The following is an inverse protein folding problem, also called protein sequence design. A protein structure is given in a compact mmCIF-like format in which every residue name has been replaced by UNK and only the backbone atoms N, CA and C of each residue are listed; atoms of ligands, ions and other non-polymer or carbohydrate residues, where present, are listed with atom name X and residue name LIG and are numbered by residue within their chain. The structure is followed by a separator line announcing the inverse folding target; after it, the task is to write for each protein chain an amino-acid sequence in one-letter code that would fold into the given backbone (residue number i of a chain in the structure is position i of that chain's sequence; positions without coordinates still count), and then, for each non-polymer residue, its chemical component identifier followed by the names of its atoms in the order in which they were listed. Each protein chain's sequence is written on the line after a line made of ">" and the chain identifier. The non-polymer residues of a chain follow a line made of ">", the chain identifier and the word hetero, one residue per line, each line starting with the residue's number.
data_IF_417859429652
#
_entry.id   IF_417859429652
#
_cell.length_a   1.000
_cell.length_b   1.000
_cell.length_c   1.000
_cell.angle_alpha   90.00
_cell.angle_beta   90.00
_cell.angle_gamma   90.00
#
_symmetry.space_group_name_H-M   'P 1'
#
loop_
_entity.id
_entity.type
_entity.pdbx_description
1 polymer ?
#
# COMPACT_ATOMS: atom_id res chain seq x y z
N UNK A 1 22.63 -5.92 5.74
CA UNK A 1 20.85 -5.34 6.61
C UNK A 1 20.04 -5.66 4.96
N UNK A 2 20.34 -7.56 3.89
CA UNK A 2 19.76 -7.61 3.11
C UNK A 2 18.29 -7.67 3.34
N UNK A 3 17.72 -7.89 4.69
CA UNK A 3 16.42 -8.59 5.32
C UNK A 3 15.41 -7.43 5.11
N UNK A 4 15.53 -6.15 4.94
CA UNK A 4 14.33 -5.32 4.94
C UNK A 4 13.99 -4.27 3.80
N UNK A 5 14.30 -5.31 2.90
CA UNK A 5 13.39 -4.99 1.18
C UNK A 5 13.04 -6.09 0.84
N UNK A 6 13.15 -7.76 1.73
CA UNK A 6 12.46 -8.93 0.81
C UNK A 6 11.12 -9.16 1.61
N UNK A 7 11.04 -8.21 2.90
CA UNK A 7 9.36 -8.60 3.01
C UNK A 7 8.50 -7.68 2.70
N UNK A 8 8.88 -6.27 2.21
CA UNK A 8 7.32 -5.63 1.78
C UNK A 8 7.66 -6.41 0.10
N UNK A 9 8.41 -6.94 -0.49
CA UNK A 9 8.50 -7.21 -1.67
C UNK A 9 7.82 -8.57 -1.78
N UNK A 10 8.10 -9.54 -0.84
CA UNK A 10 7.33 -10.72 -0.99
C UNK A 10 5.86 -10.71 -0.86
N UNK A 11 5.40 -9.50 0.15
CA UNK A 11 4.14 -8.74 0.78
C UNK A 11 3.86 -8.32 -0.56
N UNK A 12 4.08 -7.93 -0.89
CA UNK A 12 3.75 -6.64 -2.20
C UNK A 12 3.46 -7.95 -3.56
N UNK A 13 4.39 -8.84 -3.55
CA UNK A 13 3.85 -9.68 -4.57
C UNK A 13 2.91 -10.49 -4.32
N UNK A 14 3.35 -11.19 -3.50
CA UNK A 14 1.92 -12.48 -3.02
C UNK A 14 0.33 -11.65 -2.70
N UNK A 15 0.45 -10.88 -1.88
CA UNK A 15 -0.75 -9.79 -2.01
C UNK A 15 -1.21 -9.28 -2.86
N UNK A 16 -0.95 -8.58 -3.68
CA UNK A 16 -1.59 -8.35 -5.10
C UNK A 16 -2.02 -9.40 -6.27
N UNK A 17 -1.36 -10.34 -5.96
CA UNK A 17 -2.07 -11.72 -6.44
C UNK A 17 -2.82 -12.46 -5.86
N UNK A 18 -2.89 -12.05 -4.88
CA UNK A 18 -3.92 -12.86 -4.09
C UNK A 18 -5.38 -12.14 -4.03
N UNK A 19 -5.29 -10.87 -4.25
CA UNK A 19 -6.03 -9.43 -4.10
C UNK A 19 -6.64 -9.42 -5.54
N UNK A 20 -6.01 -9.68 -6.63
CA UNK A 20 -6.40 -10.00 -7.59
C UNK A 20 -6.84 -11.06 -7.83
N UNK A 21 -7.05 -11.80 -7.80
CA UNK A 21 -7.24 -13.53 -7.50
C UNK A 21 -8.68 -13.27 -7.36
N UNK A 22 -8.83 -12.63 -6.03
CA UNK A 22 -9.97 -12.83 -5.15
C UNK A 22 -11.16 -11.34 -5.87
N UNK A 23 -10.52 -10.68 -6.37
CA UNK A 23 -10.80 -9.12 -6.60
C UNK A 23 -11.34 -9.08 -8.19
N UNK A 24 -10.51 -9.33 -8.88
CA UNK A 24 -10.96 -9.34 -10.55
C UNK A 24 -12.27 -10.36 -11.05
N UNK A 25 -13.11 -11.18 -10.35
CA UNK A 25 -14.35 -11.51 -10.45
C UNK A 25 -15.52 -10.50 -10.23
N UNK A 26 -15.39 -10.10 -9.29
CA UNK A 26 -16.06 -9.15 -8.37
C UNK A 26 -16.21 -7.43 -9.00
N UNK A 27 -16.74 -6.45 -8.89
CA UNK A 27 -17.21 -5.80 -9.27
C UNK A 27 -16.24 -4.34 -8.70
N UNK A 28 -15.44 -3.20 -9.46
CA UNK A 28 -14.47 -2.21 -9.03
C UNK A 28 -14.93 -1.76 -7.41
N UNK A 29 -16.33 -2.02 -7.60
CA UNK A 29 -17.18 -1.37 -6.67
C UNK A 29 -18.05 -1.97 -5.30
N UNK A 30 -17.06 -3.25 -5.71
CA UNK A 30 -18.16 -4.27 -4.58
C UNK A 30 -17.83 -4.29 -2.94
N UNK A 31 -16.57 -4.08 -3.00
CA UNK A 31 -16.07 -3.25 -1.52
C UNK A 31 -16.91 -2.15 -0.66
N UNK A 32 -17.32 -1.28 -1.61
CA UNK A 32 -17.90 -0.03 -1.30
C UNK A 32 -19.60 -0.49 -1.17
N UNK A 33 -20.02 -1.69 -1.88
CA UNK A 33 -21.45 -2.36 -1.22
C UNK A 33 -21.31 -2.82 -0.35
N UNK A 34 -20.17 -3.88 0.24
CA UNK A 34 -20.19 -4.33 1.14
C UNK A 34 -20.22 -3.68 2.80
N UNK A 35 -19.34 -2.81 2.63
CA UNK A 35 -19.53 -1.89 3.27
C UNK A 35 -20.65 -1.11 3.75
N UNK A 36 -21.81 -1.03 2.81
CA UNK A 36 -23.14 -0.13 3.21
C UNK A 36 -23.87 -1.53 3.74
N UNK A 37 -24.06 -2.61 2.79
CA UNK A 37 -24.99 -3.43 3.43
C UNK A 37 -24.42 -3.91 4.96
N UNK A 38 -23.11 -4.54 5.12
CA UNK A 38 -23.27 -5.17 6.18
C UNK A 38 -22.35 -4.45 7.27
N UNK A 39 -22.44 -4.36 9.03
CA UNK A 39 -21.69 -3.64 9.45
C UNK A 39 -20.46 -3.64 9.91
N UNK A 40 -19.96 -5.35 10.02
CA UNK A 40 -18.75 -5.77 9.59
C UNK A 40 -18.22 -5.28 8.60
N UNK A 41 -18.65 -5.30 7.09
CA UNK A 41 -18.05 -4.29 6.03
C UNK A 41 -17.38 -2.97 6.57
N UNK A 42 -18.49 -2.12 7.24
CA UNK A 42 -18.36 -0.84 7.38
C UNK A 42 -17.03 -0.57 8.08
N UNK A 43 -17.25 -1.57 9.53
CA UNK A 43 -16.21 -1.21 10.20
C UNK A 43 -14.34 -1.47 9.40
N UNK A 44 -14.60 -2.51 9.00
CA UNK A 44 -13.32 -3.11 7.94
C UNK A 44 -13.14 -1.68 7.09
N UNK A 45 -13.80 -1.22 6.19
CA UNK A 45 -13.94 -0.04 5.40
C UNK A 45 -13.19 0.58 6.07
N UNK A 46 -14.08 1.35 7.63
CA UNK A 46 -13.35 2.38 8.51
C UNK A 46 -12.39 2.23 8.54
N UNK A 47 -11.54 1.11 9.16
CA UNK A 47 -10.02 0.86 9.63
C UNK A 47 -9.26 0.71 8.57
N UNK A 48 -9.92 0.28 7.14
CA UNK A 48 -8.88 0.74 6.14
C UNK A 48 -8.69 1.82 5.59
N UNK A 49 -9.58 3.31 5.83
CA UNK A 49 -9.72 4.33 5.85
C UNK A 49 -8.69 4.74 6.96
N UNK A 50 -8.56 4.54 7.60
CA UNK A 50 -7.92 5.16 8.93
C UNK A 50 -6.56 4.80 8.28
N UNK A 51 -5.93 3.14 8.38
CA UNK A 51 -4.52 2.97 8.41
C UNK A 51 -4.39 3.51 7.05
N UNK A 52 -4.80 3.84 5.86
CA UNK A 52 -4.20 4.50 5.19
C UNK A 52 -3.99 5.89 5.34
N UNK A 53 -5.16 6.32 5.97
CA UNK A 53 -4.97 8.11 6.52
C UNK A 53 -3.20 8.10 7.00
N UNK A 54 -3.36 7.48 8.08
CA UNK A 54 -2.05 7.39 9.33
C UNK A 54 -1.06 6.91 8.24
N UNK A 55 -0.60 5.98 7.50
CA UNK A 55 0.49 5.56 6.55
C UNK A 55 0.65 6.82 5.66
N UNK A 56 -0.46 7.99 4.84
CA UNK A 56 0.09 8.26 4.22
C UNK A 56 0.42 9.47 4.84
N UNK A 57 0.32 10.12 6.04
CA UNK A 57 0.69 11.35 6.76
C UNK A 57 2.00 10.89 7.11
N UNK A 58 2.46 9.53 7.29
CA UNK A 58 3.66 9.15 7.41
C UNK A 58 4.73 9.29 6.05
N UNK A 59 3.88 8.32 4.85
CA UNK A 59 4.65 8.13 3.83
C UNK A 59 5.23 9.53 3.20
N UNK A 60 3.73 10.62 2.71
CA UNK A 60 4.37 11.99 2.09
C UNK A 60 5.50 12.79 2.87
N UNK A 61 5.94 13.11 4.27
CA UNK A 61 7.13 13.64 4.80
C UNK A 61 8.20 12.50 4.56
N UNK A 62 8.46 11.17 4.35
CA UNK A 62 9.02 10.50 4.67
C UNK A 62 9.74 10.62 2.95
N UNK A 63 8.91 10.36 2.10
CA UNK A 63 9.46 10.49 0.38
C UNK A 63 9.68 11.70 0.07
N UNK A 64 9.52 12.83 0.92
CA UNK A 64 9.88 14.27 0.49
C UNK A 64 11.54 14.23 1.08
N UNK A 65 11.40 13.72 2.51
CA UNK A 65 13.21 13.33 2.79
C UNK A 65 14.00 12.04 1.99
N UNK A 66 13.48 11.85 1.22
CA UNK A 66 14.22 10.98 0.61
C UNK A 66 14.30 10.67 -1.03
N UNK A 67 14.00 12.30 -1.34
CA UNK A 67 13.68 12.98 -2.76
C UNK A 67 13.00 11.71 -3.77
N UNK A 68 11.76 10.96 -3.28
CA UNK A 68 10.78 10.20 -3.88
C UNK A 68 9.52 10.90 -3.74
N UNK A 69 9.30 11.04 -5.37
CA UNK A 69 7.74 11.61 -5.61
C UNK A 69 6.98 11.41 -5.28
N UNK A 70 6.12 11.28 -3.98
CA UNK A 70 4.99 10.96 -3.53
C UNK A 70 4.22 10.42 -4.04
N UNK A 71 3.34 11.45 -4.91
CA UNK A 71 1.99 11.07 -5.36
C UNK A 71 1.55 10.02 -5.81
N UNK A 72 2.33 9.50 -6.90
CA UNK A 72 1.90 8.09 -7.32
C UNK A 72 1.75 7.21 -5.84
N UNK A 73 2.24 7.23 -5.27
CA UNK A 73 2.06 5.94 -4.05
C UNK A 73 1.01 6.59 -3.22
N UNK A 74 0.48 7.80 -2.90
CA UNK A 74 -0.94 8.06 -2.96
C UNK A 74 -1.93 7.68 -3.56
N UNK A 75 -1.69 7.99 -4.31
CA UNK A 75 -3.18 7.69 -5.60
C UNK A 75 -3.21 6.04 -5.15
N UNK A 76 -2.03 5.14 -5.63
CA UNK A 76 -2.33 3.50 -5.63
C UNK A 76 -2.42 3.37 -4.05
N UNK A 77 -1.96 4.00 -2.75
CA UNK A 77 -2.46 3.48 -2.01
C UNK A 77 -4.23 3.82 -1.33
N UNK A 78 -4.59 4.82 -1.86
CA UNK A 78 -5.74 5.55 -1.87
C UNK A 78 -7.12 4.24 -2.69
N UNK A 79 -6.27 3.55 -3.84
CA UNK A 79 -7.10 2.87 -4.64
C UNK A 79 -6.84 1.45 -4.22
N UNK A 80 -5.93 1.16 -4.10
CA UNK A 80 -5.57 -0.64 -3.88
C UNK A 80 -5.01 -0.83 -2.42
N UNK A 81 -5.09 0.66 -1.36
CA UNK A 81 -4.50 0.04 -0.02
C UNK A 81 -3.31 -0.17 0.44
N UNK A 82 -3.27 -1.15 0.90
CA UNK A 82 -1.55 -0.81 1.28
C UNK A 82 -0.60 -1.71 0.16
N UNK A 83 -1.08 -1.88 -1.07
CA UNK A 83 -0.34 -2.19 -2.57
C UNK A 83 0.35 -1.34 -2.50
N UNK A 84 -0.49 0.22 -2.46
CA UNK A 84 0.71 1.74 -2.60
C UNK A 84 1.44 1.64 -1.73
N UNK A 85 1.52 1.65 -0.23
CA UNK A 85 2.37 1.44 0.41
C UNK A 85 3.88 0.20 0.48
N UNK A 86 3.46 -1.14 0.35
CA UNK A 86 4.34 -1.93 -0.06
C UNK A 86 5.48 -1.28 -1.22
N UNK A 87 4.00 -1.29 -2.51
CA UNK A 87 5.15 -0.40 -3.62
C UNK A 87 6.26 0.83 -3.28
N UNK A 88 5.80 1.78 -2.34
CA UNK A 88 6.77 3.08 -1.92
C UNK A 88 7.50 2.42 -1.18
N UNK A 89 7.65 1.34 -0.10
CA UNK A 89 8.39 0.70 0.92
C UNK A 89 9.63 0.13 -0.02
N UNK A 90 9.20 -0.70 -0.89
CA UNK A 90 10.46 -1.58 -1.87
C UNK A 90 11.06 -0.27 -2.76
N UNK A 91 10.37 1.05 -3.19
CA UNK A 91 11.19 1.81 -3.88
C UNK A 91 12.46 2.50 -3.11
N UNK A 92 11.51 2.67 -1.65
CA UNK A 92 12.67 3.73 -0.41
C UNK A 92 13.98 2.69 -0.05
N UNK A 93 13.64 1.14 -0.12
CA UNK A 93 14.54 0.21 -0.17
C UNK A 93 15.65 0.11 -0.87
N UNK A 94 14.99 0.05 -2.42
CA UNK A 94 16.25 0.28 -3.57
C UNK A 94 16.61 1.46 -3.42
N UNK A 95 16.15 2.39 -3.51
CA UNK A 95 16.95 4.08 -3.43
C UNK A 95 18.16 3.90 -2.21
N UNK A 96 17.89 3.22 -1.27
CA UNK A 96 19.06 3.68 -0.23
C UNK A 96 20.14 2.19 -0.23
N UNK A 97 19.82 1.48 -1.18
CA UNK A 97 20.96 0.34 -1.63
C UNK A 97 22.13 0.97 -2.41
N UNK A 98 21.52 1.79 -3.05
CA UNK A 98 22.22 2.90 -4.42
C UNK A 98 23.14 3.71 -3.88
N UNK A 99 22.44 4.51 -2.54
CA UNK A 99 23.29 5.54 -2.12
C UNK A 99 24.47 4.79 -0.98
N UNK A 100 24.43 3.67 -0.32
CA UNK A 100 25.37 3.39 0.30
C UNK A 100 26.33 2.65 -0.59
N UNK A 101 27.63 2.77 -0.83
CA UNK A 101 28.90 2.08 -1.31
C UNK A 101 29.08 0.32 -0.39
N UNK A 102 28.74 -0.56 -0.98
CA UNK A 102 29.27 -2.06 -0.64
C UNK A 102 30.19 -2.19 0.47
#
# INVERSE_FOLDING_TARGET
>A
MKRTTWLPLVLLVGFTAVSLWLVAPESPLGFLELARRDRWGAQIFLDLVMACSLFLSWLVPDARRHGIVAWPYVVLTLVAGSIGGLAYLVHRGRRRRVIAPA
#
